data_IF_506819135302
#
_entry.id   IF_506819135302
#
_cell.length_a   1.000
_cell.length_b   1.000
_cell.length_c   1.000
_cell.angle_alpha   90.00
_cell.angle_beta   90.00
_cell.angle_gamma   90.00
#
_symmetry.space_group_name_H-M   'P 1'
#
loop_
_entity.id
_entity.type
_entity.pdbx_description
1 polymer ?
#
# COMPACT_ATOMS: atom_id res chain seq x y z
N UNK A 1 -9.31 24.01 4.77
CA UNK A 1 -9.51 23.67 5.90
C UNK A 1 -8.44 22.49 6.21
N UNK A 2 -7.36 22.17 7.14
CA UNK A 2 -6.62 21.37 7.53
C UNK A 2 -7.80 19.78 8.10
N UNK A 3 -7.14 18.75 7.93
CA UNK A 3 -7.56 17.63 8.72
C UNK A 3 -6.68 16.41 8.80
N UNK A 4 -7.36 15.83 9.66
CA UNK A 4 -6.78 14.65 9.60
C UNK A 4 -7.81 13.13 9.24
N UNK A 5 -6.99 12.19 8.83
CA UNK A 5 -7.71 10.63 8.57
C UNK A 5 -6.63 9.85 9.37
N UNK A 6 -7.36 9.16 10.27
CA UNK A 6 -6.76 8.10 11.00
C UNK A 6 -7.48 6.88 9.94
N UNK A 7 -6.83 5.50 9.59
CA UNK A 7 -7.16 4.63 9.14
C UNK A 7 -6.87 3.32 9.59
N UNK A 8 -7.46 2.78 10.34
CA UNK A 8 -7.07 1.21 10.98
C UNK A 8 -8.14 -0.10 10.33
N UNK A 9 -7.25 -0.94 9.97
CA UNK A 9 -7.39 -2.03 9.19
C UNK A 9 -8.45 -3.08 9.42
N UNK A 10 -9.31 -3.16 8.52
CA UNK A 10 -10.49 -4.56 9.14
C UNK A 10 -9.85 -5.46 8.13
N UNK A 11 -8.96 -5.47 7.37
CA UNK A 11 -8.82 -6.95 6.53
C UNK A 11 -6.90 -6.69 6.77
N UNK A 12 -6.13 -7.43 6.04
CA UNK A 12 -4.60 -7.61 6.17
C UNK A 12 -4.34 -6.95 4.82
N UNK A 13 -3.44 -5.84 5.09
CA UNK A 13 -2.30 -5.27 3.87
C UNK A 13 -1.78 -5.83 3.15
N UNK A 14 -1.78 -5.58 1.98
CA UNK A 14 -0.44 -6.27 1.45
C UNK A 14 0.37 -4.89 0.86
N UNK A 15 1.32 -4.63 0.48
CA UNK A 15 2.24 -3.77 -0.17
C UNK A 15 2.73 -4.02 -1.48
N UNK A 16 3.04 -3.19 -2.64
CA UNK A 16 3.36 -3.36 -3.59
C UNK A 16 4.07 -2.14 -4.55
N UNK A 17 4.89 -1.77 -3.69
CA UNK A 17 6.15 -0.26 -4.04
C UNK A 17 6.32 -0.77 -5.69
N UNK A 18 5.63 0.39 -6.60
CA UNK A 18 6.38 0.47 -7.59
C UNK A 18 8.02 0.22 -8.12
N UNK A 19 8.70 0.39 -7.16
CA UNK A 19 9.99 0.05 -7.13
C UNK A 19 10.81 -0.51 -8.12
N UNK A 20 10.32 -1.86 -8.02
CA UNK A 20 10.45 -2.64 -9.14
C UNK A 20 10.03 -3.10 -10.45
N UNK A 21 9.28 -2.34 -10.49
CA UNK A 21 8.85 -1.09 -12.11
C UNK A 21 10.90 -0.51 -13.12
N UNK A 22 11.08 0.01 -11.86
CA UNK A 22 12.38 0.85 -12.90
C UNK A 22 13.13 -0.53 -12.78
N UNK A 23 14.10 -0.73 -13.56
CA UNK A 23 15.17 -1.68 -14.09
C UNK A 23 16.82 -1.00 -13.86
N UNK A 24 16.62 0.44 -13.23
CA UNK A 24 17.54 0.70 -12.45
C UNK A 24 18.11 0.66 -11.20
N UNK A 25 16.81 0.15 -10.79
CA UNK A 25 16.69 -0.33 -9.17
C UNK A 25 17.37 -1.58 -8.60
N UNK A 26 18.21 -1.21 -7.64
CA UNK A 26 19.23 -2.20 -7.32
C UNK A 26 18.46 -3.91 -6.76
N UNK A 27 17.31 -4.11 -6.36
CA UNK A 27 16.57 -5.04 -6.22
C UNK A 27 16.24 -5.75 -7.71
N UNK A 28 15.57 -4.72 -8.13
CA UNK A 28 15.21 -4.67 -9.96
C UNK A 28 16.50 -5.73 -10.15
N UNK A 29 18.07 -4.94 -10.45
CA UNK A 29 18.83 -5.78 -10.92
C UNK A 29 18.87 -7.27 -10.05
N UNK A 30 19.02 -7.43 -8.89
CA UNK A 30 19.22 -8.40 -8.80
C UNK A 30 18.07 -9.17 -8.88
N UNK A 31 16.71 -9.20 -8.87
CA UNK A 31 15.90 -10.39 -9.67
C UNK A 31 16.35 -10.66 -10.84
N UNK A 32 16.68 -9.77 -11.58
CA UNK A 32 16.72 -10.24 -12.99
C UNK A 32 17.78 -11.02 -13.32
N UNK A 33 19.11 -11.18 -12.54
CA UNK A 33 19.89 -12.32 -12.13
C UNK A 33 19.47 -13.23 -11.71
N UNK A 34 18.70 -13.30 -11.02
CA UNK A 34 18.25 -14.62 -10.33
C UNK A 34 17.54 -15.37 -11.13
N UNK A 35 16.36 -14.65 -11.95
CA UNK A 35 15.45 -14.81 -12.77
C UNK A 35 16.04 -15.26 -14.09
N UNK A 36 16.66 -15.11 -14.52
CA UNK A 36 17.51 -15.49 -15.45
C UNK A 36 17.84 -16.75 -15.60
N UNK A 37 18.33 -17.38 -14.61
CA UNK A 37 18.87 -18.38 -14.51
C UNK A 37 17.37 -19.50 -15.41
N UNK A 38 18.34 -20.29 -15.85
CA UNK A 38 17.43 -21.22 -16.81
C UNK A 38 17.53 -22.33 -16.18
N UNK A 39 17.97 -23.21 -15.17
CA UNK A 39 17.71 -24.29 -14.33
C UNK A 39 17.79 -23.30 -12.66
N UNK A 40 16.55 -23.30 -11.71
CA UNK A 40 16.25 -22.16 -10.79
C UNK A 40 16.44 -23.56 -9.31
N UNK A 41 17.02 -22.97 -8.61
CA UNK A 41 16.99 -24.11 -7.56
C UNK A 41 16.24 -23.62 -6.14
N UNK A 42 16.03 -24.58 -5.29
CA UNK A 42 14.78 -23.95 -4.14
C UNK A 42 15.26 -22.75 -4.15
N UNK A 43 16.71 -22.51 -3.45
CA UNK A 43 17.22 -21.32 -2.84
C UNK A 43 16.99 -19.89 -4.03
N UNK A 44 17.18 -20.30 -5.30
CA UNK A 44 16.73 -19.41 -6.40
C UNK A 44 15.45 -18.71 -6.22
N UNK A 45 14.30 -19.81 -5.57
CA UNK A 45 12.93 -19.15 -5.42
C UNK A 45 12.79 -18.92 -4.16
N UNK A 46 13.91 -18.83 -3.30
CA UNK A 46 13.96 -18.00 -1.77
C UNK A 46 14.45 -16.69 -2.00
N UNK A 47 15.40 -16.55 -2.83
CA UNK A 47 15.81 -15.40 -2.95
C UNK A 47 14.72 -14.78 -3.79
N UNK A 48 14.27 -15.11 -4.61
CA UNK A 48 13.19 -14.18 -5.75
C UNK A 48 12.37 -13.74 -4.48
N UNK A 49 11.70 -14.90 -3.95
CA UNK A 49 10.65 -14.32 -3.35
C UNK A 49 11.11 -13.58 -2.15
N UNK A 50 12.29 -12.97 -1.46
CA UNK A 50 12.85 -12.39 -0.39
C UNK A 50 13.24 -11.02 -1.21
N UNK A 51 13.97 -10.53 -2.40
CA UNK A 51 13.90 -9.54 -2.54
C UNK A 51 12.60 -9.16 -3.42
N UNK A 52 11.31 -9.98 -3.69
CA UNK A 52 10.38 -9.17 -4.33
C UNK A 52 9.40 -8.88 -3.15
N UNK A 53 9.90 -9.33 -2.01
CA UNK A 53 9.41 -8.54 -0.26
C UNK A 53 9.93 -7.48 -0.10
N UNK A 54 11.74 -7.58 -0.36
CA UNK A 54 12.04 -6.28 0.26
C UNK A 54 11.27 -4.90 -0.80
N UNK A 55 11.19 -5.37 -2.10
CA UNK A 55 11.05 -4.34 -3.33
C UNK A 55 9.66 -3.96 -3.48
N UNK A 56 8.45 -4.92 -3.06
CA UNK A 56 7.20 -4.78 -2.70
C UNK A 56 6.97 -3.61 -1.36
N UNK A 57 7.97 -3.79 -0.54
CA UNK A 57 7.93 -2.72 0.91
C UNK A 57 7.62 -1.37 0.31
N UNK A 58 6.95 -0.28 0.94
CA UNK A 58 6.79 0.78 1.16
C UNK A 58 7.96 1.51 2.67
N UNK A 59 9.28 1.74 2.21
CA UNK A 59 10.00 1.77 3.45
C UNK A 59 10.83 2.68 3.38
N UNK A 60 11.01 3.53 4.64
CA UNK A 60 11.93 4.82 4.78
C UNK A 60 12.77 4.11 5.84
N UNK A 61 14.03 4.71 6.00
CA UNK A 61 15.15 3.97 6.57
C UNK A 61 14.83 4.57 7.95
N UNK A 62 13.91 5.86 8.55
CA UNK A 62 14.11 6.30 9.61
C UNK A 62 12.99 5.91 10.33
N UNK A 63 11.90 6.10 9.35
CA UNK A 63 10.69 5.50 10.14
C UNK A 63 10.36 3.91 9.93
N UNK A 64 10.33 3.34 9.13
CA UNK A 64 10.25 1.85 8.48
C UNK A 64 9.20 2.01 7.57
N UNK A 65 8.00 0.63 7.47
CA UNK A 65 7.37 0.41 7.01
C UNK A 65 6.43 2.02 7.19
N UNK A 66 5.71 2.65 6.10
CA UNK A 66 4.74 3.59 5.49
C UNK A 66 3.83 2.87 4.65
N UNK A 67 3.23 4.28 4.39
CA UNK A 67 1.73 4.66 3.56
C UNK A 67 2.18 5.65 2.61
N UNK A 68 2.11 5.67 1.17
CA UNK A 68 2.80 7.07 0.23
C UNK A 68 1.70 7.83 0.51
N UNK A 69 1.51 9.16 0.79
CA UNK A 69 -0.15 9.73 0.80
C UNK A 69 -0.57 9.92 -0.49
N UNK A 70 0.01 9.68 -1.51
CA UNK A 70 -0.29 9.17 -2.84
C UNK A 70 -0.97 8.35 -2.98
N UNK A 71 -0.92 7.05 -2.30
CA UNK A 71 -1.91 5.93 -2.19
C UNK A 71 -3.09 6.25 -1.48
N UNK A 72 -2.96 7.08 -0.59
CA UNK A 72 -4.44 7.42 0.45
C UNK A 72 -4.91 8.15 -0.37
N UNK A 73 -4.58 8.82 -1.22
CA UNK A 73 -5.50 10.13 -2.29
C UNK A 73 -5.26 9.39 -3.26
N UNK A 74 -4.94 8.62 -4.10
CA UNK A 74 -5.88 7.86 -5.25
C UNK A 74 -6.76 6.63 -4.39
N UNK A 75 -6.68 6.36 -3.26
CA UNK A 75 -8.14 5.57 -2.71
C UNK A 75 -8.97 6.40 -2.73
N UNK A 76 -9.16 7.76 -1.75
CA UNK A 76 -9.73 8.96 -1.79
C UNK A 76 -10.66 9.04 -3.05
N UNK A 77 -9.98 9.56 -4.34
CA UNK A 77 -10.34 9.84 -5.88
C UNK A 77 -10.96 8.18 -5.90
N UNK A 78 -10.56 7.26 -5.91
CA UNK A 78 -11.36 6.27 -6.41
C UNK A 78 -13.06 5.59 -5.66
N UNK A 79 -12.37 6.06 -4.93
CA UNK A 79 -14.08 5.88 -3.87
C UNK A 79 -15.03 6.90 -4.34
N UNK A 80 -14.35 7.95 -4.38
CA UNK A 80 -15.47 9.17 -4.70
C UNK A 80 -16.18 8.96 -5.81
N UNK A 81 -15.44 7.98 -7.07
CA UNK A 81 -16.34 7.60 -8.35
C UNK A 81 -17.75 7.32 -7.77
N UNK A 82 -17.47 6.15 -7.13
CA UNK A 82 -19.07 6.15 -6.59
C UNK A 82 -20.47 6.85 -6.69
N UNK A 83 -20.03 8.11 -6.37
CA UNK A 83 -20.53 8.93 -6.28
C UNK A 83 -20.64 10.15 -7.15
N UNK A 84 -19.70 9.86 -8.54
CA UNK A 84 -19.59 10.62 -9.13
C UNK A 84 -18.71 11.69 -8.77
N UNK A 85 -18.09 12.01 -7.14
CA UNK A 85 -17.63 13.22 -7.20
C UNK A 85 -15.70 13.04 -7.50
N UNK A 86 -15.70 12.31 -7.96
CA UNK A 86 -14.05 11.95 -8.18
C UNK A 86 -12.83 13.32 -8.52
N UNK A 87 -13.21 14.47 -9.38
CA UNK A 87 -12.84 15.31 -10.23
C UNK A 87 -12.69 15.83 -8.68
N UNK A 88 -14.14 16.03 -8.19
CA UNK A 88 -14.49 17.08 -6.68
C UNK A 88 -13.06 16.80 -5.57
N UNK A 89 -12.95 15.45 -5.28
CA UNK A 89 -11.79 15.37 -4.60
C UNK A 89 -10.14 15.24 -5.65
N UNK A 90 -10.35 15.43 -6.36
CA UNK A 90 -8.69 15.68 -7.21
C UNK A 90 -8.70 16.81 -6.92
N UNK A 91 -9.45 17.88 -6.91
CA UNK A 91 -9.63 19.28 -7.17
C UNK A 91 -9.58 20.06 -5.36
N UNK A 92 -10.17 19.31 -4.61
CA UNK A 92 -10.54 19.91 -3.19
C UNK A 92 -10.19 19.19 -2.13
N UNK A 93 -9.13 17.83 -2.11
CA UNK A 93 -8.63 17.26 -1.20
C UNK A 93 -7.22 16.62 -1.44
N UNK A 94 -6.25 17.40 -0.88
CA UNK A 94 -4.62 16.94 -0.52
C UNK A 94 -4.20 16.47 -0.11
N UNK A 95 -3.73 15.10 0.05
CA UNK A 95 -3.38 14.67 1.00
C UNK A 95 -1.88 15.14 1.32
N UNK A 96 -1.73 16.02 2.45
CA UNK A 96 -0.26 16.94 2.54
C UNK A 96 1.21 16.07 3.10
N UNK A 97 0.73 14.74 3.96
CA UNK A 97 1.83 13.95 4.12
C UNK A 97 2.40 12.85 3.29
N UNK A 98 3.84 13.27 3.12
CA UNK A 98 4.21 11.87 2.10
C UNK A 98 4.54 10.52 2.68
N UNK A 99 5.24 10.85 3.54
CA UNK A 99 5.32 9.48 4.10
C UNK A 99 4.40 9.54 5.68
N UNK A 100 3.67 8.29 5.50
CA UNK A 100 2.90 8.43 6.77
C UNK A 100 2.93 6.95 7.66
N UNK A 101 3.75 7.03 8.31
CA UNK A 101 4.43 5.47 9.21
C UNK A 101 3.08 4.38 9.67
N UNK A 102 3.34 3.18 9.09
CA UNK A 102 2.66 2.28 9.14
C UNK A 102 2.25 1.88 10.62
N UNK A 103 2.00 1.82 11.40
CA UNK A 103 0.94 1.32 13.03
C UNK A 103 1.10 0.05 12.92
N UNK A 104 2.00 -0.75 13.43
CA UNK A 104 1.51 -2.36 13.67
C UNK A 104 2.99 -2.56 14.54
N UNK A 105 2.83 -4.30 15.33
CA UNK A 105 3.54 -4.66 16.40
C UNK A 105 4.16 -5.87 15.37
N UNK A 106 5.82 -5.44 15.39
CA UNK A 106 6.91 -6.14 14.48
C UNK A 106 8.06 -5.64 14.72
N UNK A 107 8.67 -6.49 13.46
CA UNK A 107 10.39 -5.53 12.99
C UNK A 107 10.10 -4.70 12.18
N UNK A 108 10.74 -3.54 11.98
CA UNK A 108 10.82 -2.44 11.41
C UNK A 108 11.69 -2.26 10.11
N UNK A 109 12.59 -2.99 10.32
CA UNK A 109 13.93 -3.34 8.83
C UNK A 109 13.43 -4.19 7.96
N UNK A 110 14.05 -4.32 6.68
CA UNK A 110 13.37 -5.24 5.86
C UNK A 110 13.86 -6.64 6.03
N UNK A 111 15.05 -7.02 7.04
CA UNK A 111 15.31 -8.26 7.19
C UNK A 111 14.51 -8.93 7.95
N UNK A 112 14.31 -8.02 9.21
CA UNK A 112 13.62 -8.23 10.31
C UNK A 112 12.66 -8.80 9.42
N UNK A 113 11.47 -8.19 8.98
CA UNK A 113 10.13 -8.55 8.12
C UNK A 113 10.61 -9.48 7.08
N UNK A 114 11.61 -9.42 6.64
CA UNK A 114 11.56 -10.81 5.88
C UNK A 114 11.79 -11.77 7.18
N UNK A 115 12.58 -12.18 8.03
CA UNK A 115 13.08 -13.17 9.01
C UNK A 115 11.55 -13.76 9.20
N UNK A 116 10.19 -13.03 9.37
CA UNK A 116 9.02 -13.45 10.31
C UNK A 116 8.02 -13.68 9.09
N UNK A 117 8.05 -14.67 8.83
CA UNK A 117 6.85 -15.33 7.90
C UNK A 117 5.19 -14.89 8.20
N UNK A 118 5.21 -14.41 8.92
CA UNK A 118 3.91 -13.32 9.37
C UNK A 118 3.63 -12.62 8.54
N UNK A 119 4.87 -11.69 8.05
CA UNK A 119 5.08 -10.99 7.19
C UNK A 119 5.13 -10.95 5.33
N UNK A 120 5.13 -12.26 5.27
CA UNK A 120 5.43 -12.84 4.17
C UNK A 120 4.02 -13.46 3.86
N UNK A 121 3.49 -12.72 2.41
CA UNK A 121 2.15 -13.44 1.29
C UNK A 121 2.53 -13.99 0.34
N UNK A 122 2.73 -15.78 -0.23
CA UNK A 122 2.62 -15.79 -0.79
C UNK A 122 1.42 -16.35 -1.78
N UNK A 123 1.50 -16.12 -3.54
CA UNK A 123 0.34 -16.27 -3.72
C UNK A 123 0.74 -16.71 -5.02
N UNK A 124 -0.31 -17.44 -5.95
CA UNK A 124 -0.23 -17.95 -7.17
C UNK A 124 -0.59 -17.16 -8.04
N UNK A 125 0.04 -16.17 -8.38
CA UNK A 125 -0.38 -15.64 -9.91
C UNK A 125 -0.25 -15.76 -12.03
N UNK A 126 -1.54 -15.66 -12.55
CA UNK A 126 -1.08 -15.85 -13.40
C UNK A 126 -0.86 -14.44 -14.04
N UNK A 127 0.77 -14.88 -15.26
CA UNK A 127 1.26 -13.72 -15.54
C UNK A 127 1.60 -14.72 -17.29
N UNK A 128 1.07 -14.02 -17.89
CA UNK A 128 0.34 -14.31 -19.57
C UNK A 128 -0.21 -15.82 -18.97
N UNK A 129 0.20 -16.78 -19.81
CA UNK A 129 -0.34 -17.64 -19.67
C UNK A 129 0.27 -18.73 -18.97
N UNK A 130 1.60 -18.45 -18.31
CA UNK A 130 1.97 -19.31 -16.83
C UNK A 130 1.22 -18.44 -15.32
N UNK A 131 1.62 -19.59 -14.45
CA UNK A 131 1.33 -19.49 -12.81
C UNK A 131 2.60 -19.17 -12.25
N UNK A 132 2.81 -18.50 -11.80
CA UNK A 132 4.02 -18.23 -10.86
C UNK A 132 3.47 -18.16 -9.78
N UNK A 133 4.52 -18.22 -8.25
CA UNK A 133 4.34 -17.84 -6.90
C UNK A 133 4.97 -16.35 -7.20
N UNK A 134 4.33 -15.08 -6.62
CA UNK A 134 4.46 -14.18 -6.18
C UNK A 134 4.86 -13.74 -4.71
N UNK A 135 5.65 -13.04 -3.90
CA UNK A 135 5.96 -12.54 -2.53
C UNK A 135 5.55 -11.10 -2.32
N UNK A 136 4.54 -10.75 -1.13
CA UNK A 136 3.86 -9.47 -0.65
C UNK A 136 4.11 -9.68 0.30
N UNK A 137 5.07 -8.41 0.88
CA UNK A 137 5.16 -7.80 2.01
C UNK A 137 3.70 -7.85 2.68
N UNK A 138 3.04 -7.93 3.98
CA UNK A 138 2.19 -8.58 4.59
C UNK A 138 2.22 -7.55 6.06
N UNK A 139 0.63 -7.40 6.05
CA UNK A 139 0.85 -6.69 7.45
C UNK A 139 -1.01 -7.30 8.17
N UNK A 140 -0.95 -8.16 9.22
CA UNK A 140 -2.24 -8.27 9.36
C UNK A 140 -3.17 -7.72 10.09
N UNK A 141 -2.34 -6.43 11.13
CA UNK A 141 -3.05 -5.69 11.73
C UNK A 141 -2.12 -4.65 11.34
N UNK A 142 -2.94 -3.40 11.24
CA UNK A 142 -2.35 -2.39 10.26
C UNK A 142 -2.98 -0.92 10.61
N UNK A 143 -2.76 0.13 11.03
CA UNK A 143 -3.24 1.68 11.30
C UNK A 143 -2.06 2.67 10.57
N UNK A 144 -3.00 3.65 9.94
CA UNK A 144 -1.78 4.78 9.69
C UNK A 144 -2.72 6.02 9.59
N UNK A 145 -1.96 6.93 10.19
CA UNK A 145 -2.15 8.41 10.09
C UNK A 145 -1.92 9.37 8.94
N UNK A 146 -2.89 9.96 8.29
CA UNK A 146 -2.29 11.09 7.93
C UNK A 146 -2.83 12.40 7.41
N UNK A 147 -2.83 13.60 7.10
CA UNK A 147 -3.07 14.75 6.98
C UNK A 147 -3.34 15.80 5.56
N UNK A 148 -3.88 16.47 5.69
CA UNK A 148 -4.68 16.76 4.42
C UNK A 148 -4.97 17.89 4.42
N UNK A 149 -5.56 18.64 3.21
CA UNK A 149 -6.37 20.10 2.80
C UNK A 149 -7.36 19.64 2.09
N UNK A 150 -8.48 19.98 2.60
CA UNK A 150 -9.90 20.40 2.38
C UNK A 150 -10.34 21.82 1.62
N UNK A 151 -10.36 22.01 0.49
CA UNK A 151 -11.28 23.06 -0.31
C UNK A 151 -12.44 22.75 0.07
N UNK A 152 -13.11 23.53 1.05
CA UNK A 152 -14.38 23.27 1.36
C UNK A 152 -15.60 24.51 0.14
N UNK A 153 -15.00 25.20 -0.55
CA UNK A 153 -15.34 25.35 -1.57
C UNK A 153 -15.90 24.30 -3.05
N UNK A 154 -15.18 23.23 -2.84
CA UNK A 154 -14.92 22.26 -3.57
C UNK A 154 -15.93 20.76 -3.34
N UNK A 155 -15.55 20.87 -1.82
CA UNK A 155 -15.70 19.56 -1.24
C UNK A 155 -16.54 19.81 0.52
N UNK A 156 -17.74 19.16 0.93
CA UNK A 156 -17.97 19.26 2.12
C UNK A 156 -16.91 18.69 2.50
N UNK A 157 -16.75 18.85 4.32
CA UNK A 157 -16.39 17.85 5.35
C UNK A 157 -17.50 16.44 5.13
N UNK A 158 -18.12 16.45 5.26
CA UNK A 158 -19.25 15.08 5.16
C UNK A 158 -18.96 14.61 4.56
N UNK A 159 -19.09 15.01 2.90
CA UNK A 159 -18.73 14.47 1.59
C UNK A 159 -17.38 13.73 2.21
N UNK A 160 -16.15 14.58 2.20
CA UNK A 160 -15.08 14.02 2.98
C UNK A 160 -15.23 12.34 3.28
N UNK A 161 -15.97 12.60 4.49
CA UNK A 161 -16.02 11.92 5.48
C UNK A 161 -16.95 10.24 4.93
N UNK A 162 -17.76 10.46 4.61
CA UNK A 162 -18.57 9.76 3.68
C UNK A 162 -17.97 8.67 2.35
N UNK A 163 -16.99 9.46 1.71
CA UNK A 163 -16.12 9.23 0.80
C UNK A 163 -14.75 8.34 1.45
N UNK A 164 -14.09 8.74 2.52
CA UNK A 164 -13.40 8.07 3.33
C UNK A 164 -13.90 6.51 3.93
N UNK A 165 -15.11 6.45 4.35
CA UNK A 165 -15.61 5.05 4.81
C UNK A 165 -16.03 4.20 3.28
N UNK A 166 -16.57 4.98 2.52
CA UNK A 166 -16.62 4.35 1.35
C UNK A 166 -15.36 3.34 0.78
N UNK A 167 -13.93 4.42 0.94
CA UNK A 167 -12.93 3.74 0.31
C UNK A 167 -12.65 2.77 1.25
N UNK A 168 -12.78 3.03 2.53
CA UNK A 168 -11.90 1.87 3.68
C UNK A 168 -13.32 0.22 3.54
N UNK A 169 -14.61 0.55 2.71
CA UNK A 169 -15.21 -0.22 2.51
C UNK A 169 -15.35 -1.28 1.30
N UNK A 170 -15.16 -0.03 0.07
CA UNK A 170 -15.63 -0.75 -1.32
C UNK A 170 -13.93 0.26 -1.98
N UNK A 171 -13.28 0.15 -1.19
CA UNK A 171 -11.81 0.18 -2.47
C UNK A 171 -10.57 -0.10 -1.79
N UNK A 172 -10.25 0.02 -0.36
CA UNK A 172 -9.16 -0.54 0.46
C UNK A 172 -8.19 0.40 -0.11
N UNK A 173 -6.79 0.28 0.51
CA UNK A 173 -5.53 0.16 -0.07
C UNK A 173 -4.67 -0.95 -0.42
N UNK A 174 -3.42 -0.30 -0.88
CA UNK A 174 -2.07 -1.47 -1.09
C UNK A 174 -2.82 -2.71 -2.42
N UNK A 175 -2.40 -3.89 -2.65
CA UNK A 175 -2.59 -4.30 -3.35
C UNK A 175 -3.51 -5.53 -3.26
N UNK A 176 -4.22 -6.17 -3.93
CA UNK A 176 -5.05 -7.38 -4.00
C UNK A 176 -6.18 -6.84 -3.49
N UNK A 177 -6.66 -6.03 -4.15
CA UNK A 177 -8.10 -4.84 -3.68
C UNK A 177 -8.89 -5.39 -4.48
N UNK A 178 -10.07 -5.93 -3.94
CA UNK A 178 -10.48 -5.81 -2.36
C UNK A 178 -10.79 -7.08 -1.35
N UNK A 179 -9.90 -7.92 -1.31
CA UNK A 179 -9.82 -8.74 -0.91
C UNK A 179 -8.84 -8.38 0.69
N UNK A 180 -7.86 -7.47 -0.06
CA UNK A 180 -7.02 -7.05 1.33
C UNK A 180 -7.11 -5.39 0.82
N UNK A 181 -6.36 -5.08 2.09
CA UNK A 181 -6.55 -3.68 2.90
C UNK A 181 -7.69 -2.84 2.88
N UNK A 182 -8.59 -3.48 3.25
CA UNK A 182 -10.15 -2.72 3.64
C UNK A 182 -9.52 -2.28 5.22
N UNK A 183 -10.69 -1.28 5.29
CA UNK A 183 -10.59 -0.25 6.92
C UNK A 183 -11.91 0.56 7.48
N UNK A 184 -11.79 1.00 8.21
CA UNK A 184 -12.31 1.96 8.51
C UNK A 184 -11.46 3.50 8.97
N UNK A 185 -11.88 4.74 8.40
CA UNK A 185 -11.75 5.64 8.74
C UNK A 185 -12.56 6.74 9.60
N UNK A 186 -11.28 7.60 10.07
CA UNK A 186 -11.98 8.38 11.14
C UNK A 186 -11.19 9.82 10.40
N UNK A 187 -12.42 11.30 10.36
CA UNK A 187 -11.72 12.20 9.76
C UNK A 187 -12.23 12.75 10.80
N UNK A 188 -10.91 13.79 10.85
CA UNK A 188 -11.17 15.21 12.10
C UNK A 188 -10.67 16.23 11.14
N UNK A 189 -11.08 17.24 11.89
CA UNK A 189 -10.82 18.26 11.62
C UNK A 189 -9.75 19.04 12.56
N UNK A 190 -8.31 19.88 11.83
CA UNK A 190 -7.31 20.22 12.65
C UNK A 190 -7.47 21.83 12.72
#
# INVERSE_FOLDING_TARGET
>A
MEFRITIVGTAELLMHSARLSNPLDPIAKAMKKVSSKRAKTDEDYEELARLEHAGGLYHDPDVGPYIPGENIQRCLTDAAKVTRSGVKVTRGVFISTDVNPLGYKGPRDVDGLWADDNFRHMASVKVQQNRVIRCRPRFRQWSVEAEGTLDAAVLSFEDLTAIADTAGAMIGLGDYRPRFGRFLAEVVKL
#
